data_IF_890015876000
#
_entry.id   IF_890015876000
#
_cell.length_a   1.000
_cell.length_b   1.000
_cell.length_c   1.000
_cell.angle_alpha   90.00
_cell.angle_beta   90.00
_cell.angle_gamma   90.00
#
_symmetry.space_group_name_H-M   'P 1'
#
loop_
_entity.id
_entity.type
_entity.pdbx_description
1 polymer ?
#
# COMPACT_ATOMS: atom_id res chain seq x y z
N UNK A 1 -25.69 -20.91 -9.30
CA UNK A 1 -25.37 -19.27 -10.00
C UNK A 1 -25.97 -19.25 -11.73
N UNK A 2 -26.33 -19.11 -12.38
CA UNK A 2 -26.45 -18.90 -13.99
C UNK A 2 -25.08 -18.60 -14.70
N UNK A 3 -24.38 -19.07 -15.30
CA UNK A 3 -23.48 -18.69 -15.82
C UNK A 3 -24.04 -17.61 -16.86
N UNK A 4 -23.35 -16.50 -16.95
CA UNK A 4 -23.43 -15.16 -17.84
C UNK A 4 -23.90 -15.40 -19.30
N UNK A 5 -24.86 -14.69 -19.44
CA UNK A 5 -25.28 -14.96 -21.00
C UNK A 5 -24.04 -14.63 -21.66
N UNK A 6 -23.83 -15.74 -23.04
CA UNK A 6 -22.85 -14.93 -24.10
C UNK A 6 -23.14 -13.83 -24.92
N UNK A 7 -21.74 -12.95 -24.82
CA UNK A 7 -22.79 -11.56 -25.00
C UNK A 7 -22.11 -12.38 -26.83
N UNK A 8 -23.22 -11.73 -27.93
CA UNK A 8 -23.03 -12.58 -29.38
C UNK A 8 -21.67 -11.64 -29.99
N UNK A 9 -20.84 -12.41 -30.15
CA UNK A 9 -19.57 -12.14 -31.11
C UNK A 9 -20.22 -11.72 -32.53
N UNK A 10 -20.35 -10.66 -32.55
CA UNK A 10 -20.25 -9.59 -34.06
C UNK A 10 -18.95 -9.73 -34.37
N UNK A 11 -18.71 -10.56 -35.55
CA UNK A 11 -17.54 -10.30 -36.20
C UNK A 11 -17.38 -8.85 -37.06
N UNK A 12 -16.77 -7.76 -36.38
CA UNK A 12 -16.58 -6.13 -37.40
C UNK A 12 -15.86 -6.73 -38.24
N UNK A 13 -15.83 -6.13 -39.31
CA UNK A 13 -14.76 -6.14 -40.29
C UNK A 13 -13.68 -5.12 -40.52
N UNK A 14 -12.55 -5.46 -40.52
CA UNK A 14 -11.50 -4.51 -40.27
C UNK A 14 -11.57 -3.09 -40.62
N UNK A 15 -12.39 -2.85 -41.96
CA UNK A 15 -13.13 -1.32 -41.98
C UNK A 15 -14.04 -0.62 -40.81
N UNK A 16 -14.52 -1.90 -39.95
CA UNK A 16 -15.41 -1.20 -39.27
C UNK A 16 -14.82 -1.49 -37.91
N UNK A 17 -14.10 -1.51 -37.80
CA UNK A 17 -12.66 -1.32 -36.31
C UNK A 17 -12.37 -0.52 -36.81
N UNK A 18 -11.36 -0.10 -37.79
CA UNK A 18 -10.60 1.15 -38.01
C UNK A 18 -11.43 2.45 -38.16
N UNK A 19 -12.99 2.29 -38.69
CA UNK A 19 -13.91 3.50 -38.65
C UNK A 19 -13.84 3.52 -36.89
N UNK A 20 -14.20 2.74 -35.92
CA UNK A 20 -14.36 2.87 -34.40
C UNK A 20 -13.53 3.19 -33.44
N UNK A 21 -12.15 2.68 -33.67
CA UNK A 21 -10.98 3.07 -32.98
C UNK A 21 -10.34 4.16 -33.70
N UNK A 22 -10.11 4.91 -34.61
CA UNK A 22 -9.75 6.45 -36.06
C UNK A 22 -10.37 7.14 -34.72
N UNK A 23 -11.21 7.04 -33.87
CA UNK A 23 -11.80 8.21 -32.86
C UNK A 23 -11.35 8.04 -31.39
N UNK A 24 -10.56 6.83 -31.01
CA UNK A 24 -10.39 6.26 -29.81
C UNK A 24 -9.43 7.56 -29.59
N UNK A 25 -9.34 8.39 -28.75
CA UNK A 25 -7.76 9.02 -27.87
C UNK A 25 -6.93 8.15 -27.19
N UNK A 26 -6.07 8.04 -27.57
CA UNK A 26 -4.98 6.93 -27.02
C UNK A 26 -3.72 7.65 -27.01
N UNK A 27 -3.30 7.28 -25.74
CA UNK A 27 -2.00 7.82 -25.49
C UNK A 27 -0.83 6.89 -26.81
N UNK A 28 -0.97 5.80 -26.75
CA UNK A 28 -0.29 4.95 -28.00
C UNK A 28 -0.71 5.89 -29.17
N UNK A 29 -1.52 5.96 -29.48
CA UNK A 29 -1.46 6.87 -31.03
C UNK A 29 -0.79 7.98 -30.81
N UNK A 30 -0.94 8.70 -29.67
CA UNK A 30 -0.22 10.28 -29.60
C UNK A 30 1.10 10.10 -28.93
N UNK A 31 1.83 9.02 -29.02
CA UNK A 31 3.14 8.56 -28.62
C UNK A 31 4.24 9.51 -28.89
N UNK A 32 4.37 9.26 -30.35
CA UNK A 32 5.30 10.37 -30.64
C UNK A 32 5.01 11.90 -30.74
N UNK A 33 3.54 12.67 -31.45
CA UNK A 33 3.42 13.82 -30.61
C UNK A 33 2.90 14.48 -29.30
N UNK A 34 3.20 13.83 -28.20
CA UNK A 34 3.35 13.55 -27.20
C UNK A 34 3.90 15.14 -26.56
N UNK A 35 3.37 16.12 -26.02
CA UNK A 35 4.08 17.44 -25.85
C UNK A 35 5.54 17.31 -24.83
N UNK A 36 5.45 16.30 -23.69
CA UNK A 36 6.06 16.04 -22.81
C UNK A 36 7.13 15.00 -23.39
N UNK A 37 6.82 14.20 -24.19
CA UNK A 37 8.00 13.58 -24.64
C UNK A 37 8.93 14.44 -25.82
N UNK A 38 7.78 15.45 -26.63
CA UNK A 38 9.00 16.03 -28.02
C UNK A 38 9.32 16.58 -26.89
N UNK A 39 9.91 17.65 -25.76
CA UNK A 39 10.52 18.54 -25.31
C UNK A 39 11.59 17.60 -24.89
N UNK A 40 11.56 16.33 -23.96
CA UNK A 40 12.22 15.50 -23.36
C UNK A 40 13.13 14.71 -24.34
N UNK A 41 12.76 14.51 -25.84
CA UNK A 41 13.18 13.68 -27.47
C UNK A 41 13.93 14.88 -27.68
N UNK A 42 13.49 16.14 -27.60
CA UNK A 42 14.52 17.12 -28.05
C UNK A 42 15.81 17.52 -27.45
N UNK A 43 15.55 17.42 -25.56
CA UNK A 43 16.15 17.71 -24.34
C UNK A 43 17.67 16.94 -24.94
N UNK A 44 17.35 15.23 -25.27
CA UNK A 44 18.29 14.04 -25.62
C UNK A 44 18.89 14.53 -26.70
N UNK A 45 18.97 15.81 -27.73
CA UNK A 45 19.45 15.21 -29.00
C UNK A 45 18.89 14.54 -30.08
N UNK A 46 17.57 14.01 -29.82
CA UNK A 46 16.76 13.26 -31.01
C UNK A 46 17.20 11.48 -31.15
N UNK A 47 17.63 10.86 -30.07
CA UNK A 47 17.94 9.45 -30.23
C UNK A 47 17.32 8.74 -31.25
N UNK A 48 17.56 8.17 -32.03
CA UNK A 48 16.74 7.44 -33.01
C UNK A 48 16.45 5.95 -31.76
N UNK A 49 16.89 5.92 -30.71
CA UNK A 49 16.34 4.81 -29.72
C UNK A 49 15.17 4.68 -29.19
N UNK A 50 15.01 6.46 -29.23
CA UNK A 50 12.59 6.43 -28.80
C UNK A 50 12.26 5.94 -29.66
N UNK A 51 12.45 6.36 -30.97
CA UNK A 51 11.40 5.76 -32.01
C UNK A 51 10.85 4.75 -32.33
N UNK A 52 11.68 3.75 -32.37
CA UNK A 52 11.59 1.82 -32.06
C UNK A 52 10.14 1.83 -30.67
N UNK A 53 10.19 2.81 -29.96
CA UNK A 53 8.70 2.60 -29.02
C UNK A 53 7.67 3.61 -29.35
N UNK A 54 8.11 5.03 -29.91
CA UNK A 54 7.20 6.10 -30.27
C UNK A 54 6.69 5.76 -31.56
N UNK A 55 7.01 5.08 -32.74
CA UNK A 55 6.44 5.30 -34.25
C UNK A 55 6.21 3.58 -34.11
N UNK A 56 5.46 3.95 -35.70
CA UNK A 56 5.11 2.76 -36.28
C UNK A 56 5.99 2.26 -38.05
N UNK A 57 6.61 0.79 -36.95
CA UNK A 57 7.51 0.57 -38.38
C UNK A 57 8.84 1.08 -38.21
N UNK A 58 9.44 1.37 -37.08
CA UNK A 58 11.00 1.34 -37.27
C UNK A 58 11.45 0.37 -37.51
N UNK A 59 12.73 1.21 -38.52
CA UNK A 59 13.10 0.25 -38.85
C UNK A 59 15.00 0.45 -38.13
N UNK A 60 15.55 -0.38 -37.23
CA UNK A 60 16.65 0.07 -36.88
C UNK A 60 18.37 -0.11 -37.83
N UNK A 61 17.66 -0.20 -39.01
CA UNK A 61 18.94 -0.49 -39.97
C UNK A 61 19.17 0.65 -40.82
N UNK A 62 17.75 1.74 -40.69
CA UNK A 62 17.92 3.03 -41.63
C UNK A 62 17.44 4.08 -40.67
N UNK A 63 17.15 4.48 -40.03
CA UNK A 63 16.36 4.97 -38.80
C UNK A 63 15.01 5.41 -39.05
N UNK A 64 14.16 4.62 -39.65
CA UNK A 64 13.08 5.30 -40.69
C UNK A 64 12.16 4.74 -40.15
N UNK A 65 10.83 5.58 -40.27
CA UNK A 65 9.65 5.07 -39.55
C UNK A 65 7.94 5.40 -40.43
N UNK A 66 7.59 4.34 -40.45
CA UNK A 66 6.02 4.64 -41.30
C UNK A 66 5.14 5.39 -41.10
N UNK A 67 4.39 5.50 -39.62
CA UNK A 67 3.45 6.30 -39.10
C UNK A 67 4.19 6.74 -37.28
N UNK A 68 3.89 8.20 -36.99
CA UNK A 68 4.25 8.83 -36.04
C UNK A 68 3.30 8.08 -34.76
N UNK A 69 3.55 7.51 -33.77
CA UNK A 69 2.86 7.48 -32.73
C UNK A 69 2.49 6.02 -32.91
N UNK A 70 2.13 5.20 -31.55
CA UNK A 70 1.84 3.30 -31.77
C UNK A 70 0.06 3.42 -32.48
N UNK A 71 0.49 2.75 -33.92
CA UNK A 71 -0.60 2.67 -34.27
C UNK A 71 -0.78 1.35 -35.02
N UNK A 72 -2.08 0.83 -35.42
CA UNK A 72 -2.83 -0.57 -35.29
C UNK A 72 -1.62 -1.29 -35.68
N UNK A 73 -1.09 -1.32 -36.71
CA UNK A 73 0.07 -2.18 -37.40
C UNK A 73 1.34 -2.47 -36.49
N UNK A 74 1.74 -1.57 -35.34
CA UNK A 74 2.63 -2.24 -34.45
C UNK A 74 2.06 -3.19 -33.49
N UNK A 75 0.93 -3.06 -33.26
CA UNK A 75 0.25 -4.41 -32.42
C UNK A 75 -0.56 -5.72 -33.60
N UNK A 76 -1.20 -5.36 -34.51
CA UNK A 76 -1.88 -6.33 -35.31
C UNK A 76 -1.33 -7.05 -36.98
N UNK A 77 0.12 -5.71 -37.01
CA UNK A 77 0.82 -6.34 -38.22
C UNK A 77 -0.10 -5.69 -38.97
N UNK A 78 0.65 -5.69 -40.35
CA UNK A 78 0.17 -5.04 -41.86
C UNK A 78 -1.41 -5.34 -41.61
N UNK A 79 -2.00 -4.00 -42.47
CA UNK A 79 -3.93 -4.39 -42.18
C UNK A 79 -4.54 -5.34 -42.97
N UNK A 80 -4.03 -6.52 -43.55
CA UNK A 80 -4.43 -7.57 -43.98
C UNK A 80 -4.45 -8.36 -43.26
N UNK A 81 -3.46 -8.77 -42.11
CA UNK A 81 -3.53 -10.03 -41.07
C UNK A 81 -4.25 -9.58 -39.87
N UNK A 82 -4.53 -8.59 -39.28
CA UNK A 82 -4.94 -8.22 -38.33
C UNK A 82 -4.95 -9.78 -37.13
N UNK A 83 -3.41 -9.80 -36.92
CA UNK A 83 -2.99 -10.58 -35.78
C UNK A 83 -3.92 -10.42 -34.16
N UNK A 84 -4.48 -11.30 -33.80
CA UNK A 84 -4.67 -11.23 -32.54
C UNK A 84 -3.97 -11.72 -31.39
N UNK A 85 -2.73 -10.87 -31.67
CA UNK A 85 -1.43 -11.21 -30.33
C UNK A 85 -1.79 -10.15 -29.33
N UNK A 86 -2.07 -11.05 -27.70
CA UNK A 86 -2.60 -9.74 -26.45
C UNK A 86 -1.22 -10.54 -25.63
N UNK A 87 -0.21 -11.46 -25.90
CA UNK A 87 0.63 -11.95 -25.44
C UNK A 87 1.71 -10.61 -24.97
N UNK A 88 2.10 -11.08 -23.64
CA UNK A 88 2.87 -10.00 -22.51
C UNK A 88 4.10 -9.81 -23.39
N UNK A 89 4.67 -10.74 -24.26
CA UNK A 89 5.60 -10.28 -25.33
C UNK A 89 6.17 -9.66 -26.09
N UNK A 90 3.99 -9.27 -26.80
CA UNK A 90 4.12 -8.27 -27.45
C UNK A 90 3.94 -6.83 -27.08
N UNK A 91 3.96 -6.76 -25.95
CA UNK A 91 3.50 -5.16 -24.92
C UNK A 91 5.39 -5.02 -25.29
N UNK A 92 6.09 -6.14 -24.24
CA UNK A 92 7.40 -5.94 -24.30
C UNK A 92 8.45 -5.58 -25.17
N UNK A 93 7.70 -5.21 -26.41
CA UNK A 93 8.53 -5.02 -27.41
C UNK A 93 9.10 -3.79 -27.24
N UNK A 94 7.83 -3.00 -26.43
CA UNK A 94 8.21 -1.24 -26.04
C UNK A 94 8.43 -1.10 -24.34
N UNK A 95 7.39 -2.08 -23.46
CA UNK A 95 7.15 -1.69 -22.16
C UNK A 95 8.02 -2.55 -21.61
N UNK A 96 9.54 -2.38 -22.28
CA UNK A 96 11.04 -2.93 -21.80
C UNK A 96 11.84 -2.00 -21.70
N UNK A 97 12.43 -2.70 -20.93
CA UNK A 97 14.10 -2.34 -20.77
C UNK A 97 14.23 -0.15 -19.74
N UNK A 98 14.32 1.15 -20.04
CA UNK A 98 14.02 1.82 -19.28
C UNK A 98 12.90 2.63 -18.40
N UNK A 99 11.52 1.73 -19.48
CA UNK A 99 10.30 1.50 -18.64
C UNK A 99 10.10 -0.13 -18.47
N UNK A 100 10.52 -0.66 -17.21
CA UNK A 100 10.78 -1.68 -17.16
C UNK A 100 9.48 -2.58 -16.63
N UNK A 101 8.41 -2.17 -17.33
CA UNK A 101 6.94 -2.74 -16.70
C UNK A 101 7.35 -4.21 -16.87
N UNK A 102 7.58 -4.72 -18.27
CA UNK A 102 7.37 -6.14 -18.59
C UNK A 102 8.27 -6.93 -17.36
N UNK A 103 9.33 -6.07 -16.94
CA UNK A 103 10.62 -7.14 -15.92
C UNK A 103 9.93 -6.94 -14.53
N UNK A 104 9.68 -5.95 -14.43
CA UNK A 104 8.73 -5.99 -13.15
C UNK A 104 7.71 -6.92 -12.92
N UNK A 105 6.69 -6.85 -14.25
CA UNK A 105 5.59 -8.15 -14.14
C UNK A 105 6.38 -9.45 -14.75
N UNK A 106 7.45 -9.93 -14.89
CA UNK A 106 7.85 -10.95 -14.85
C UNK A 106 8.43 -11.54 -13.73
N UNK A 107 9.23 -10.24 -12.96
CA UNK A 107 10.15 -10.59 -11.57
C UNK A 107 8.98 -10.78 -10.58
N UNK A 108 7.57 -10.43 -10.74
CA UNK A 108 6.96 -10.50 -9.65
C UNK A 108 5.46 -11.68 -10.20
N UNK A 109 6.17 -12.49 -11.17
CA UNK A 109 5.47 -14.13 -11.48
C UNK A 109 4.75 -14.63 -10.41
N UNK A 110 4.78 -15.05 -9.17
CA UNK A 110 4.24 -15.41 -7.93
C UNK A 110 2.85 -14.22 -8.01
N UNK A 111 2.74 -13.23 -7.73
CA UNK A 111 2.17 -12.50 -6.93
C UNK A 111 0.83 -11.95 -7.70
N UNK A 112 0.78 -12.37 -8.91
CA UNK A 112 -0.31 -11.91 -10.42
C UNK A 112 -0.74 -13.43 -10.95
N UNK A 113 -0.06 -14.67 -10.57
CA UNK A 113 -0.69 -15.76 -11.47
C UNK A 113 -0.34 -15.88 -12.62
N UNK A 114 -1.30 -16.31 -13.37
CA UNK A 114 -1.34 -16.38 -14.70
C UNK A 114 -2.23 -14.96 -15.40
N UNK A 115 -1.71 -13.48 -15.07
CA UNK A 115 -2.78 -12.50 -15.45
C UNK A 115 -1.59 -11.82 -16.33
N UNK A 116 -2.65 -11.39 -17.33
CA UNK A 116 -1.88 -10.57 -18.63
C UNK A 116 -1.76 -9.44 -18.51
N UNK A 117 -1.13 -8.57 -19.40
CA UNK A 117 -1.75 -7.01 -19.38
C UNK A 117 -3.31 -6.64 -19.88
N UNK A 118 -3.63 -7.21 -20.34
CA UNK A 118 -4.97 -7.28 -20.84
C UNK A 118 -5.75 -7.67 -19.78
N UNK A 119 -5.47 -7.86 -18.56
CA UNK A 119 -6.67 -8.47 -17.96
C UNK A 119 -7.05 -7.12 -16.97
N UNK A 120 -5.86 -6.28 -17.10
CA UNK A 120 -6.07 -5.01 -16.04
C UNK A 120 -6.61 -4.06 -17.33
N UNK A 121 -5.61 -3.78 -18.20
CA UNK A 121 -5.87 -2.84 -19.14
C UNK A 121 -6.42 -3.11 -20.81
N UNK A 122 -7.33 -1.84 -21.40
CA UNK A 122 -7.92 -2.03 -22.52
C UNK A 122 -6.40 -1.57 -23.63
N UNK A 123 -6.41 -2.26 -23.86
CA UNK A 123 -5.30 -2.26 -25.22
C UNK A 123 -5.21 -1.37 -26.47
N UNK A 124 -6.69 -0.85 -26.47
CA UNK A 124 -6.81 0.39 -27.33
C UNK A 124 -6.91 1.53 -27.01
N UNK A 125 -7.37 2.05 -25.68
CA UNK A 125 -7.46 3.15 -24.54
C UNK A 125 -6.05 2.94 -23.78
N UNK A 126 -5.51 2.17 -23.61
CA UNK A 126 -4.29 2.01 -22.43
C UNK A 126 -4.90 2.32 -21.46
N UNK A 127 -5.86 2.52 -20.86
CA UNK A 127 -6.73 2.71 -19.85
C UNK A 127 -7.12 1.52 -18.65
N UNK A 128 -7.61 1.56 -17.93
CA UNK A 128 -7.86 0.37 -16.99
C UNK A 128 -8.98 -0.02 -17.00
N UNK A 129 -9.80 -1.61 -17.21
CA UNK A 129 -11.04 -1.76 -17.69
C UNK A 129 -12.15 -1.75 -16.71
N UNK A 130 -12.05 -1.26 -15.83
CA UNK A 130 -12.13 -0.50 -14.38
C UNK A 130 -12.16 0.86 -14.29
N UNK A 131 -12.85 1.77 -13.55
CA UNK A 131 -12.89 3.23 -13.70
C UNK A 131 -11.61 3.30 -12.38
N UNK A 132 -11.05 2.62 -11.65
CA UNK A 132 -10.20 2.42 -10.65
C UNK A 132 -9.65 1.08 -10.45
N UNK A 133 -7.88 1.93 -9.82
CA UNK A 133 -7.50 0.86 -9.57
C UNK A 133 -8.14 -0.30 -8.65
N UNK A 134 -9.01 0.10 -7.60
CA UNK A 134 -9.39 -0.85 -6.49
C UNK A 134 -10.49 -1.44 -7.30
N UNK A 135 -11.22 -0.95 -8.28
CA UNK A 135 -12.12 -1.78 -9.09
C UNK A 135 -11.09 -2.66 -9.95
N UNK A 136 -10.36 -2.52 -10.11
CA UNK A 136 -10.02 -3.53 -11.30
C UNK A 136 -9.16 -4.67 -9.98
N UNK A 137 -8.58 -4.12 -9.22
CA UNK A 137 -7.81 -5.31 -8.61
C UNK A 137 -8.95 -6.44 -7.60
N UNK A 138 -10.16 -5.89 -7.47
CA UNK A 138 -11.26 -6.51 -6.47
C UNK A 138 -12.05 -7.11 -7.48
N UNK A 139 -11.95 -7.52 -8.56
CA UNK A 139 -12.12 -8.46 -9.33
C UNK A 139 -11.74 -9.68 -9.21
N UNK A 140 -10.45 -10.14 -8.26
CA UNK A 140 -9.76 -11.09 -8.10
C UNK A 140 -9.75 -11.07 -6.46
N UNK A 141 -9.52 -10.14 -5.85
CA UNK A 141 -8.99 -9.76 -4.54
C UNK A 141 -10.22 -9.08 -3.67
N UNK A 142 -11.46 -9.41 -3.94
CA UNK A 142 -12.68 -8.90 -3.35
C UNK A 142 -12.49 -8.90 -1.61
N UNK A 143 -12.11 -10.41 -1.37
CA UNK A 143 -11.90 -11.00 0.22
C UNK A 143 -11.23 -9.74 1.01
N UNK A 144 -9.69 -8.70 -0.06
CA UNK A 144 -8.73 -7.99 0.96
C UNK A 144 -9.52 -6.94 0.49
N UNK A 145 -10.26 -6.56 -0.47
CA UNK A 145 -10.89 -5.61 -0.38
C UNK A 145 -11.85 -5.51 1.02
N UNK A 146 -12.54 -6.55 0.96
CA UNK A 146 -14.17 -6.45 2.64
C UNK A 146 -13.57 -6.20 3.75
N UNK A 147 -11.89 -6.50 3.86
CA UNK A 147 -11.05 -6.22 4.87
C UNK A 147 -10.58 -4.91 4.96
N UNK A 148 -10.02 -3.99 3.96
CA UNK A 148 -9.47 -2.70 4.12
C UNK A 148 -10.34 -1.68 4.16
N UNK A 149 -11.82 -2.08 3.38
CA UNK A 149 -12.97 -0.87 2.71
C UNK A 149 -13.29 -0.02 4.43
N UNK A 150 -13.32 -0.58 5.37
CA UNK A 150 -13.89 -0.31 6.55
C UNK A 150 -12.61 0.14 7.64
N UNK A 151 -11.23 0.26 6.81
CA UNK A 151 -10.22 0.69 7.99
C UNK A 151 -9.95 2.03 7.35
N UNK A 152 -8.85 2.47 8.41
CA UNK A 152 -9.09 4.25 7.89
C UNK A 152 -8.40 4.35 6.59
N UNK A 153 -7.51 3.71 5.70
CA UNK A 153 -7.21 4.19 4.35
C UNK A 153 -8.10 3.63 3.21
N UNK A 154 -8.99 2.81 3.40
CA UNK A 154 -10.18 2.38 2.76
C UNK A 154 -11.48 3.62 3.10
N UNK A 155 -11.21 4.15 4.28
CA UNK A 155 -12.60 5.36 4.48
C UNK A 155 -12.06 6.26 3.99
N UNK A 156 -10.69 6.56 3.82
CA UNK A 156 -10.04 7.55 3.57
C UNK A 156 -9.68 7.49 1.24
N UNK A 157 -10.66 6.64 1.15
CA UNK A 157 -10.07 6.23 -0.30
C UNK A 157 -8.94 6.27 -1.30
N UNK A 158 -8.01 5.74 0.01
CA UNK A 158 -6.66 5.42 -0.68
C UNK A 158 -6.83 4.19 -1.58
N UNK A 159 -6.60 4.42 -3.10
CA UNK A 159 -6.59 3.40 -3.72
C UNK A 159 -5.44 2.41 -3.56
N UNK A 160 -6.02 1.13 -4.03
CA UNK A 160 -4.47 -0.02 -4.19
C UNK A 160 -3.46 0.41 -4.35
N UNK A 161 -3.18 1.02 -5.80
CA UNK A 161 -2.00 0.99 -6.70
C UNK A 161 -1.07 2.20 -5.74
N UNK A 162 -1.71 3.34 -5.19
CA UNK A 162 -1.19 4.33 -4.09
C UNK A 162 0.18 3.95 -3.78
N UNK A 163 -0.28 2.53 -3.03
CA UNK A 163 1.40 1.54 -2.39
C UNK A 163 1.25 0.92 -3.27
N UNK A 164 0.45 -0.41 -3.81
CA UNK A 164 1.47 -1.91 -4.35
C UNK A 164 1.47 -1.32 -5.40
N UNK A 165 1.66 -0.39 -6.22
CA UNK A 165 1.90 -0.07 -7.62
C UNK A 165 2.65 1.31 -7.63
N UNK A 166 3.49 1.51 -6.80
CA UNK A 166 4.68 2.90 -6.51
C UNK A 166 5.66 2.61 -7.86
N UNK A 167 5.36 4.65 -8.32
CA UNK A 167 5.55 4.72 -9.76
C UNK A 167 6.91 5.53 -9.30
N UNK A 168 7.78 5.25 -9.76
CA UNK A 168 9.31 6.13 -9.78
C UNK A 168 9.86 7.04 -11.66
N UNK A 169 9.68 7.92 -11.66
CA UNK A 169 9.61 8.04 -12.79
C UNK A 169 11.66 7.98 -13.08
N UNK A 170 11.55 7.74 -14.54
CA UNK A 170 13.38 7.35 -14.60
C UNK A 170 14.27 8.75 -15.00
N UNK A 171 15.08 8.74 -14.96
CA UNK A 171 16.26 9.83 -14.73
C UNK A 171 17.51 9.04 -15.94
N UNK A 172 17.14 8.96 -17.12
CA UNK A 172 17.48 9.00 -18.64
C UNK A 172 19.35 9.86 -18.94
N UNK A 173 19.54 11.06 -17.62
CA UNK A 173 20.82 11.45 -17.70
C UNK A 173 21.70 10.76 -17.22
N UNK A 174 21.14 9.95 -15.47
CA UNK A 174 21.84 9.55 -14.80
C UNK A 174 21.90 7.71 -14.97
N UNK A 175 20.82 7.48 -15.97
CA UNK A 175 20.84 5.98 -16.63
C UNK A 175 19.95 5.25 -15.65
N UNK A 176 19.22 5.68 -14.46
CA UNK A 176 18.50 5.00 -13.44
C UNK A 176 16.94 4.98 -14.46
N UNK A 177 16.80 3.82 -14.24
CA UNK A 177 15.14 3.28 -15.23
C UNK A 177 14.08 3.88 -14.19
N UNK A 178 12.95 3.85 -14.56
CA UNK A 178 11.96 3.93 -13.55
C UNK A 178 11.42 2.82 -12.90
N UNK A 179 10.31 3.09 -11.86
CA UNK A 179 9.46 1.47 -11.84
C UNK A 179 8.20 2.38 -11.49
N UNK A 180 7.68 1.26 -12.94
CA UNK A 180 6.33 1.18 -13.16
C UNK A 180 5.43 0.76 -12.30
N UNK A 181 5.74 0.09 -11.56
CA UNK A 181 4.94 -0.24 -10.39
C UNK A 181 4.26 -1.87 -10.69
N UNK A 182 4.75 -2.11 -11.43
CA UNK A 182 3.83 -3.96 -11.73
C UNK A 182 5.09 -4.73 -10.95
N UNK A 183 5.50 -4.73 -10.30
CA UNK A 183 6.05 -5.69 -9.08
C UNK A 183 5.12 -5.85 -8.60
N UNK A 184 3.90 -5.58 -8.24
CA UNK A 184 2.64 -6.26 -6.96
C UNK A 184 3.24 -6.57 -5.79
N UNK A 185 4.19 -6.60 -5.34
CA UNK A 185 4.71 -6.48 -4.01
C UNK A 185 5.38 -5.20 -3.80
N UNK A 186 5.07 -5.03 -2.18
CA UNK A 186 5.30 -3.57 -1.48
C UNK A 186 6.11 -4.58 -0.40
N UNK A 187 7.52 -3.70 -0.24
CA UNK A 187 8.50 -4.94 0.87
C UNK A 187 8.13 -3.33 1.64
N UNK A 188 8.39 -3.76 3.48
CA UNK A 188 8.33 -2.83 4.21
C UNK A 188 9.30 -1.11 4.02
N UNK A 189 10.13 -1.85 3.28
CA UNK A 189 11.29 -1.11 3.24
C UNK A 189 11.34 0.18 2.15
N UNK A 190 9.92 -0.03 1.07
CA UNK A 190 9.93 0.82 0.17
C UNK A 190 8.23 1.43 0.73
N UNK A 191 8.15 1.35 1.67
CA UNK A 191 6.91 2.35 2.31
C UNK A 191 6.90 3.20 3.31
N UNK A 192 7.12 4.54 2.28
CA UNK A 192 7.15 6.05 3.09
C UNK A 192 5.62 6.38 3.31
N UNK A 193 5.84 6.71 4.79
CA UNK A 193 4.81 7.13 5.09
C UNK A 193 4.67 8.31 5.03
N UNK A 194 5.56 9.05 4.75
CA UNK A 194 5.66 10.71 4.78
C UNK A 194 5.40 11.13 3.05
N UNK A 195 5.51 10.39 2.32
CA UNK A 195 4.85 10.35 0.77
C UNK A 195 3.30 10.74 0.99
N UNK A 196 2.50 10.17 1.66
CA UNK A 196 1.25 11.34 1.71
C UNK A 196 0.79 11.67 3.17
N UNK A 197 1.34 11.08 4.23
CA UNK A 197 1.17 11.71 5.51
C UNK A 197 2.23 12.96 6.28
N UNK A 198 1.87 14.34 5.97
CA UNK A 198 2.74 15.35 6.55
C UNK A 198 2.42 15.39 8.47
N UNK A 199 3.12 14.14 8.46
CA UNK A 199 3.50 13.85 10.15
C UNK A 199 5.32 13.77 10.00
N UNK A 200 5.67 14.60 10.53
CA UNK A 200 7.11 14.47 11.08
C UNK A 200 7.25 14.12 12.47
N UNK A 201 8.35 13.12 12.79
CA UNK A 201 8.77 12.78 13.95
C UNK A 201 10.08 13.10 14.64
N UNK A 202 9.56 13.57 15.96
CA UNK A 202 11.11 14.76 16.20
C UNK A 202 11.87 14.37 17.32
N UNK A 203 11.45 13.50 18.12
CA UNK A 203 11.72 12.72 18.64
C UNK A 203 11.78 10.76 18.59
N UNK A 204 10.77 10.97 18.05
CA UNK A 204 10.26 9.36 17.84
C UNK A 204 11.20 8.38 16.95
N UNK A 205 11.49 9.71 15.99
CA UNK A 205 12.38 9.03 14.90
C UNK A 205 13.84 8.19 15.54
N UNK A 206 13.76 7.84 16.75
CA UNK A 206 15.16 7.25 17.48
C UNK A 206 14.29 5.85 17.28
N UNK A 207 13.34 5.72 17.15
CA UNK A 207 12.84 4.61 16.80
C UNK A 207 12.76 3.69 15.52
N UNK A 208 13.08 4.34 14.73
CA UNK A 208 13.30 3.82 13.40
C UNK A 208 14.00 5.09 12.26
N UNK A 209 13.98 4.25 10.93
CA UNK A 209 13.99 5.07 9.69
C UNK A 209 12.58 4.55 9.23
N UNK A 210 11.98 5.85 8.18
CA UNK A 210 10.64 5.63 7.28
C UNK A 210 9.69 5.07 7.75
N UNK A 211 9.07 3.90 7.47
CA UNK A 211 7.79 3.26 7.98
C UNK A 211 8.20 2.88 9.38
N UNK A 212 8.94 2.04 9.80
CA UNK A 212 9.85 1.19 11.06
C UNK A 212 9.62 2.13 11.79
N UNK A 213 9.69 3.87 12.05
CA UNK A 213 9.57 4.41 13.36
C UNK A 213 7.89 4.86 14.05
N UNK A 214 7.18 4.66 12.27
CA UNK A 214 5.64 5.42 12.43
C UNK A 214 5.01 3.56 13.24
N UNK A 215 5.54 2.47 12.06
CA UNK A 215 4.85 1.39 12.33
C UNK A 215 5.43 0.96 14.21
N UNK A 216 6.04 1.78 14.55
CA UNK A 216 6.71 1.48 16.56
C UNK A 216 5.24 1.24 17.41
N UNK A 217 4.69 2.33 16.53
CA UNK A 217 3.19 2.60 17.35
C UNK A 217 2.08 2.46 16.67
N UNK A 218 1.73 2.62 15.69
CA UNK A 218 0.98 1.87 14.47
C UNK A 218 0.67 0.68 14.36
N UNK A 219 -0.12 -0.08 14.27
CA UNK A 219 -0.17 -1.23 13.81
C UNK A 219 -0.01 -1.51 12.72
N UNK A 220 -1.24 -2.39 11.87
CA UNK A 220 -1.26 -2.57 10.18
C UNK A 220 -1.86 -1.17 9.76
N UNK A 221 -0.83 -0.71 8.42
CA UNK A 221 -1.03 -0.29 7.69
C UNK A 221 -2.96 0.46 7.03
N UNK A 222 -3.39 -0.62 7.15
CA UNK A 222 -5.04 0.02 6.29
C UNK A 222 -5.57 0.89 7.82
N UNK A 223 -5.28 -0.21 8.86
CA UNK A 223 -6.28 0.73 9.86
C UNK A 223 -5.92 1.36 10.87
N UNK A 224 -4.37 1.64 10.41
CA UNK A 224 -3.53 2.73 11.48
C UNK A 224 -3.42 2.53 13.07
N UNK A 225 -4.51 1.48 13.72
CA UNK A 225 -4.49 1.24 15.18
C UNK A 225 -3.34 1.08 15.46
N UNK A 226 -3.67 1.30 17.38
CA UNK A 226 -1.53 1.04 17.81
C UNK A 226 -1.41 -0.61 17.97
N UNK A 227 -0.86 -0.58 18.08
CA UNK A 227 0.28 -1.69 18.32
C UNK A 227 1.43 -1.51 19.22
N UNK A 228 1.01 -2.98 20.54
CA UNK A 228 1.91 -2.84 21.56
C UNK A 228 3.28 -3.46 20.93
N UNK A 229 4.73 -4.06 21.60
CA UNK A 229 5.50 -4.95 21.50
C UNK A 229 4.92 -6.20 21.64
N UNK A 230 4.48 -6.99 22.23
CA UNK A 230 3.85 -8.31 21.97
C UNK A 230 2.69 -8.41 20.45
N UNK A 231 2.52 -7.31 19.72
CA UNK A 231 2.07 -7.41 19.16
C UNK A 231 0.16 -7.37 18.69
N UNK A 232 -0.07 -6.90 20.60
CA UNK A 232 -1.76 -7.23 20.39
C UNK A 232 -2.29 -5.40 20.34
N UNK A 233 -3.18 -6.03 19.40
CA UNK A 233 -3.71 -4.43 18.81
C UNK A 233 -4.45 -3.95 19.63
N UNK A 234 -4.25 -2.46 19.57
CA UNK A 234 -4.74 -1.66 20.66
C UNK A 234 -6.21 -0.57 19.98
N UNK A 235 -7.47 0.12 20.85
CA UNK A 235 -7.51 1.21 19.95
C UNK A 235 -7.29 2.81 19.95
N UNK A 236 -7.30 3.44 19.16
CA UNK A 236 -6.20 4.43 18.74
C UNK A 236 -6.51 5.34 19.95
N UNK A 237 -7.43 5.22 21.02
CA UNK A 237 -7.82 6.24 22.46
C UNK A 237 -7.04 5.44 23.56
N UNK A 238 -6.13 4.42 23.26
CA UNK A 238 -5.36 3.87 24.32
C UNK A 238 -4.04 4.02 24.19
N UNK A 239 -3.96 5.41 24.28
CA UNK A 239 -2.37 5.57 24.42
C UNK A 239 -1.60 5.59 25.53
N UNK A 240 -2.12 5.46 26.96
CA UNK A 240 -1.87 4.96 27.90
C UNK A 240 -0.53 3.65 28.27
N UNK A 241 -1.76 2.87 27.56
CA UNK A 241 -0.95 1.27 27.55
C UNK A 241 0.20 1.29 26.38
N UNK A 242 -0.35 1.72 24.97
CA UNK A 242 1.38 2.08 24.43
C UNK A 242 2.29 2.91 25.32
N UNK A 243 2.65 3.82 25.30
CA UNK A 243 3.45 4.86 26.02
C UNK A 243 4.15 4.45 27.33
N UNK A 244 3.07 3.46 27.85
CA UNK A 244 3.74 2.83 29.04
C UNK A 244 4.82 1.69 29.13
N UNK A 245 4.69 0.76 27.88
CA UNK A 245 5.70 0.15 27.50
C UNK A 245 7.34 0.59 27.57
N UNK A 246 7.45 2.53 27.32
CA UNK A 246 8.87 2.66 26.92
C UNK A 246 9.00 3.66 28.01
N UNK A 247 7.81 4.43 28.27
CA UNK A 247 7.88 5.73 29.45
C UNK A 247 7.36 5.20 30.64
N UNK A 248 8.15 4.67 31.62
CA UNK A 248 8.05 3.50 32.97
C UNK A 248 7.81 4.82 33.64
N UNK A 249 8.59 5.58 33.73
CA UNK A 249 8.50 6.50 34.93
C UNK A 249 7.67 7.28 34.74
N UNK A 250 6.89 8.08 33.31
CA UNK A 250 5.93 8.63 33.26
C UNK A 250 4.19 8.38 33.78
N UNK A 251 4.37 6.63 32.99
CA UNK A 251 3.12 5.89 33.18
C UNK A 251 2.93 5.90 34.91
N UNK A 252 4.15 5.41 35.46
CA UNK A 252 3.82 5.40 37.30
C UNK A 252 3.44 7.14 37.98
N UNK A 253 4.08 8.15 37.69
CA UNK A 253 3.76 9.33 37.73
C UNK A 253 1.54 9.75 37.13
N UNK A 254 1.95 9.55 36.29
CA UNK A 254 0.24 8.91 35.82
C UNK A 254 -0.86 8.34 36.49
N UNK A 255 -0.30 7.05 36.83
CA UNK A 255 -0.80 6.02 37.66
C UNK A 255 -0.81 6.84 38.96
N UNK A 256 -0.03 6.96 39.90
CA UNK A 256 0.21 8.21 41.23
C UNK A 256 -0.84 9.29 41.10
N UNK A 257 -1.16 9.42 39.97
CA UNK A 257 -1.97 10.86 40.05
C UNK A 257 -0.95 12.21 40.08
N UNK A 258 0.15 12.29 40.17
CA UNK A 258 1.41 13.00 40.16
C UNK A 258 1.80 13.79 39.00
N UNK A 259 1.11 13.15 37.56
CA UNK A 259 0.68 13.54 36.23
C UNK A 259 -0.85 13.39 36.14
N UNK A 260 -0.52 13.80 34.43
CA UNK A 260 -2.19 14.03 33.97
C UNK A 260 -3.08 15.12 34.58
N UNK A 261 -4.14 15.12 34.37
CA UNK A 261 -5.24 15.68 34.16
C UNK A 261 -5.61 15.57 35.91
N UNK A 262 -5.49 16.61 37.07
CA UNK A 262 -6.16 16.23 38.35
C UNK A 262 -7.90 16.21 38.05
N UNK A 263 -8.55 16.60 37.40
CA UNK A 263 -9.93 16.44 36.81
C UNK A 263 -10.63 15.49 36.19
N UNK A 264 -9.52 14.91 35.22
CA UNK A 264 -10.09 13.96 34.39
C UNK A 264 -8.64 12.57 34.73
N UNK A 265 -9.37 11.85 35.98
CA UNK A 265 -8.18 10.62 36.56
C UNK A 265 -8.12 9.54 34.55
N UNK A 266 -8.78 9.67 33.70
CA UNK A 266 -8.55 8.51 32.55
C UNK A 266 -7.78 9.29 31.56
N UNK A 267 -7.39 10.51 31.71
CA UNK A 267 -6.94 11.04 30.61
C UNK A 267 -5.79 10.66 30.17
N UNK A 268 -5.67 10.30 29.04
CA UNK A 268 -5.01 9.79 27.75
C UNK A 268 -4.05 10.39 27.57
N UNK A 269 -2.31 10.01 27.26
CA UNK A 269 -1.29 10.91 27.09
C UNK A 269 -1.49 11.39 25.75
N UNK A 270 -1.78 11.10 24.57
CA UNK A 270 -2.06 11.94 23.71
C UNK A 270 -3.18 13.18 23.86
N UNK A 271 -3.71 13.12 24.30
CA UNK A 271 -4.79 14.23 25.13
C UNK A 271 -4.01 14.97 25.12
N UNK A 272 -2.75 15.36 25.87
CA UNK A 272 -1.68 16.88 26.23
C UNK A 272 -0.54 16.44 25.25
N UNK A 273 0.01 15.17 25.23
CA UNK A 273 1.23 15.43 24.32
C UNK A 273 0.84 15.29 22.81
N UNK A 274 1.78 15.66 21.98
CA UNK A 274 1.24 14.85 20.47
C UNK A 274 2.83 13.40 20.37
N UNK A 275 2.11 12.87 20.00
CA UNK A 275 3.41 11.58 20.50
C UNK A 275 4.09 11.84 19.03
N UNK A 276 3.81 12.52 17.67
CA UNK A 276 4.60 12.81 16.64
C UNK A 276 5.73 13.73 16.79
N UNK A 277 5.21 14.64 17.76
CA UNK A 277 6.39 15.58 18.25
C UNK A 277 5.90 16.25 19.68
N UNK A 278 6.68 15.22 20.37
CA UNK A 278 6.24 15.35 22.01
C UNK A 278 7.04 16.68 22.80
N UNK A 279 6.48 18.13 22.88
CA UNK A 279 6.84 18.73 23.61
C UNK A 279 7.33 18.43 25.47
N UNK A 280 8.23 18.33 25.68
CA UNK A 280 8.82 17.61 27.03
C UNK A 280 9.09 19.01 27.51
N UNK A 281 8.16 19.60 27.86
CA UNK A 281 8.22 20.95 29.31
C UNK A 281 8.43 20.71 30.71
N UNK A 282 9.70 21.05 30.94
CA UNK A 282 10.07 20.58 32.25
C UNK A 282 9.59 21.12 33.40
N UNK A 283 8.17 21.22 33.73
CA UNK A 283 7.63 21.88 34.10
C UNK A 283 7.58 21.14 35.51
N UNK A 284 7.96 21.49 36.74
CA UNK A 284 7.74 20.88 38.07
C UNK A 284 6.14 20.78 38.38
N UNK A 285 6.05 19.60 38.92
CA UNK A 285 4.51 18.95 39.11
C UNK A 285 3.67 19.84 39.57
N UNK A 286 2.45 19.74 38.98
CA UNK A 286 0.99 20.50 39.88
C UNK A 286 1.19 19.56 40.65
N UNK A 287 0.25 20.00 42.08
CA UNK A 287 0.25 19.88 43.80
C UNK A 287 -0.08 18.20 43.27
N UNK A 288 -0.08 17.43 44.05
CA UNK A 288 -0.26 15.61 44.18
C UNK A 288 -1.80 15.86 44.13
N UNK A 289 -2.08 15.14 43.77
CA UNK A 289 -3.49 14.32 43.89
C UNK A 289 -3.47 13.25 44.57
N UNK A 290 -4.87 13.05 45.26
CA UNK A 290 -4.93 11.63 46.30
C UNK A 290 -4.74 10.28 45.39
N UNK A 291 -3.61 9.56 45.69
CA UNK A 291 -3.43 8.38 44.75
C UNK A 291 -5.06 8.03 44.20
N UNK A 292 -4.96 7.86 42.60
CA UNK A 292 -6.40 7.37 41.73
C UNK A 292 -6.36 5.51 42.30
N UNK A 293 -7.84 5.19 43.25
CA UNK A 293 -7.83 3.71 43.78
C UNK A 293 -7.17 2.97 42.89
N UNK A 294 -6.17 1.97 43.64
CA UNK A 294 -5.62 1.22 42.86
C UNK A 294 -6.95 0.06 42.12
N UNK A 295 -6.85 -0.45 40.62
CA UNK A 295 -7.50 -1.11 40.13
C UNK A 295 -7.75 -2.45 40.91
N UNK A 296 -8.39 -2.43 41.42
CA UNK A 296 -9.00 -3.90 42.14
C UNK A 296 -8.46 -4.57 41.88
N UNK A 297 -7.79 -5.39 42.51
CA UNK A 297 -6.59 -6.80 42.18
C UNK A 297 -7.59 -8.11 42.17
N UNK A 298 -7.30 -8.20 41.02
CA UNK A 298 -9.07 -9.68 40.99
C UNK A 298 -8.99 -10.37 42.23
N UNK A 299 -10.51 -10.01 42.47
CA UNK A 299 -10.78 -10.38 43.61
C UNK A 299 -11.38 -11.55 43.34
N UNK A 300 -10.73 -12.35 44.25
CA UNK A 300 -10.59 -13.79 44.24
C UNK A 300 -12.00 -13.53 45.40
N UNK A 301 -13.15 -14.27 44.82
CA UNK A 301 -14.37 -14.38 45.64
C UNK A 301 -13.97 -15.32 47.31
N UNK A 302 -14.57 -14.74 48.23
CA UNK A 302 -14.00 -15.57 49.49
C UNK A 302 -14.16 -16.57 49.20
N UNK A 303 -15.43 -17.63 48.49
CA UNK A 303 -15.31 -18.73 48.26
C UNK A 303 -14.65 -19.35 47.58
N UNK A 304 -13.95 -19.00 46.60
CA UNK A 304 -12.81 -19.79 45.59
C UNK A 304 -11.49 -19.75 46.78
N UNK A 305 -11.24 -18.75 47.94
CA UNK A 305 -10.24 -18.80 48.36
C UNK A 305 -10.64 -20.04 49.57
N UNK A 306 -11.39 -19.93 50.13
CA UNK A 306 -12.10 -21.27 50.76
C UNK A 306 -11.99 -22.40 50.31
N UNK A 307 -12.21 -22.84 48.87
CA UNK A 307 -12.01 -23.86 48.16
C UNK A 307 -10.71 -24.36 47.82
N UNK A 308 -9.36 -23.56 47.96
CA UNK A 308 -8.25 -23.62 47.70
C UNK A 308 -7.70 -24.17 49.31
N UNK A 309 -7.84 -23.47 49.99
CA UNK A 309 -7.23 -23.83 51.41
C UNK A 309 -8.11 -24.86 52.12
N UNK A 310 -8.95 -25.74 51.58
CA UNK A 310 -9.78 -26.98 52.03
C UNK A 310 -9.00 -27.87 51.07
N UNK A 311 -8.88 -27.50 49.84
CA UNK A 311 -7.90 -28.51 49.11
C UNK A 311 -6.69 -28.81 49.75
N UNK A 312 -5.84 -27.81 49.98
CA UNK A 312 -4.54 -27.77 50.56
C UNK A 312 -4.52 -28.20 51.61
N UNK A 313 -5.53 -27.95 52.66
CA UNK A 313 -5.09 -28.96 53.95
C UNK A 313 -5.83 -30.19 53.72
N UNK A 314 -6.83 -30.76 53.01
CA UNK A 314 -7.13 -31.88 52.25
C UNK A 314 -5.82 -32.86 52.20
N UNK A 315 -5.05 -32.12 50.62
CA UNK A 315 -3.86 -32.89 50.71
C UNK A 315 -2.39 -32.43 51.60
N UNK A 316 -2.72 -32.14 52.30
CA UNK A 316 -1.29 -32.28 53.76
C UNK A 316 -1.74 -33.20 54.58
N UNK A 317 -3.02 -33.41 54.63
CA UNK A 317 -3.71 -34.70 56.01
C UNK A 317 -3.40 -35.77 55.20
N UNK A 318 -3.90 -35.63 53.91
CA UNK A 318 -3.64 -37.35 53.06
C UNK A 318 -1.97 -37.12 53.01
N UNK A 319 -1.07 -36.36 52.34
CA UNK A 319 -0.01 -36.76 52.79
C UNK A 319 0.79 -37.33 54.02
N UNK A 320 0.36 -36.86 55.17
CA UNK A 320 0.90 -36.77 56.84
C UNK A 320 0.37 -38.20 57.18
N UNK A 321 -0.69 -39.00 56.75
CA UNK A 321 -1.36 -40.20 57.22
C UNK A 321 -0.50 -41.03 55.93
N UNK A 322 0.18 -40.71 55.32
CA UNK A 322 0.89 -42.00 54.03
C UNK A 322 2.34 -41.67 54.55
N UNK A 323 2.68 -40.68 55.14
CA UNK A 323 4.17 -41.22 56.33
C UNK A 323 3.62 -41.63 57.44
#
# INVERSE_FOLDING_TARGET
QRPPRAIPRVRKSHADCAKTLTRIDSPHMKAFSDPEFQEEYEELDSPESCLSCHTTGFGEEDGTYVYEGVTCEACHGPGDTMNLDTSPELCATCHSGPYPTYEEWKDSGPSHLDATCTLCHDQHTAELLAETATETCSSCHGTHLEAVEKTKHGEGGVECADCHMYVTPPDFKAGIPGSTGHEFVMTSEELDCQTCHDRTLSKHDVLGVDEFACLSCHGEIHSLELKLINEDVLPMDDSVRLCAQCHNERYTSWEQGTHGKPEDPEAQCAECHDPHNPIIANIPTLPVVPSRRPPAGPSIPLTTAFVVIVEILGFAIVLLRWR
#
